data_IF_719066488564
#
_entry.id   IF_719066488564
#
_cell.length_a   1.000
_cell.length_b   1.000
_cell.length_c   1.000
_cell.angle_alpha   90.00
_cell.angle_beta   90.00
_cell.angle_gamma   90.00
#
_symmetry.space_group_name_H-M   'P 1'
#
loop_
_entity.id
_entity.type
_entity.pdbx_description
1 polymer ?
#
# COMPACT_ATOMS: atom_id res chain seq x y z
N UNK A 1 -10.79 17.03 -12.96
CA UNK A 1 -10.25 16.07 -12.12
C UNK A 1 -10.59 16.66 -10.35
N UNK A 2 -10.94 15.27 -9.50
CA UNK A 2 -10.52 15.78 -8.39
C UNK A 2 -9.15 14.99 -7.83
N UNK A 3 -8.24 15.66 -7.70
CA UNK A 3 -7.35 15.46 -6.98
C UNK A 3 -7.48 16.03 -5.61
N UNK A 4 -7.26 14.90 -4.41
CA UNK A 4 -7.59 15.43 -2.97
C UNK A 4 -6.34 15.67 -2.27
N UNK A 5 -5.86 16.05 -1.50
CA UNK A 5 -4.35 16.24 -1.25
C UNK A 5 -4.70 15.57 0.59
N UNK A 6 -5.78 14.95 0.67
CA UNK A 6 -6.62 14.93 1.94
C UNK A 6 -6.27 13.10 2.77
N UNK A 7 -5.18 12.26 2.30
CA UNK A 7 -5.36 11.05 2.21
C UNK A 7 -4.36 11.00 4.02
N UNK A 8 -5.03 10.93 4.64
CA UNK A 8 -4.57 10.74 5.82
C UNK A 8 -4.63 9.62 7.43
N UNK A 9 -3.49 9.04 7.74
CA UNK A 9 -3.14 7.71 7.69
C UNK A 9 -3.57 7.39 9.29
N UNK A 10 -4.24 6.58 9.49
CA UNK A 10 -4.18 5.27 10.70
C UNK A 10 -4.59 6.19 12.02
N UNK A 11 -4.98 5.83 12.85
CA UNK A 11 -5.22 6.16 14.77
C UNK A 11 -5.34 5.12 15.86
N UNK A 12 -4.72 4.23 15.76
CA UNK A 12 -5.27 3.49 16.40
C UNK A 12 -4.96 3.59 17.45
N UNK A 13 -3.65 3.67 18.09
CA UNK A 13 -2.69 3.70 19.23
C UNK A 13 -2.82 5.04 20.06
N UNK A 14 -3.73 6.44 19.09
CA UNK A 14 -3.81 7.36 19.15
C UNK A 14 -5.32 7.10 20.15
N UNK A 15 -6.71 6.72 19.86
CA UNK A 15 -7.30 6.66 20.24
C UNK A 15 -7.72 5.41 21.20
N UNK A 16 -6.96 4.25 21.21
CA UNK A 16 -7.12 3.37 22.47
C UNK A 16 -5.45 3.68 23.55
N UNK A 17 -6.04 3.72 24.70
CA UNK A 17 -4.86 4.31 25.66
C UNK A 17 -4.29 3.16 25.80
N UNK A 18 -4.57 1.97 25.75
CA UNK A 18 -3.70 0.37 25.66
C UNK A 18 -4.08 -0.38 24.13
N UNK A 19 -4.38 0.29 23.19
CA UNK A 19 -4.59 0.08 22.00
C UNK A 19 -5.33 -1.02 21.75
N UNK A 20 -6.67 -1.37 22.52
CA UNK A 20 -7.92 -1.58 22.50
C UNK A 20 -8.68 -0.97 23.54
N UNK A 21 -10.11 -1.68 23.21
CA UNK A 21 -11.54 -0.92 23.60
C UNK A 21 -11.56 -1.19 25.68
N UNK A 22 -11.01 -2.06 25.99
CA UNK A 22 -10.85 -2.14 27.27
C UNK A 22 -9.66 -1.13 28.06
N UNK A 23 -8.98 -0.84 27.47
CA UNK A 23 -8.00 0.10 28.16
C UNK A 23 -8.87 1.71 27.91
N UNK A 24 -9.96 2.08 27.56
CA UNK A 24 -10.71 2.77 27.05
C UNK A 24 -9.78 3.94 26.26
N UNK A 25 -10.70 4.87 25.84
CA UNK A 25 -10.68 5.88 24.77
C UNK A 25 -10.25 6.98 25.07
N UNK A 26 -8.97 7.34 24.57
CA UNK A 26 -8.06 8.42 24.46
C UNK A 26 -8.83 9.69 23.55
N UNK A 27 -9.78 10.63 24.53
CA UNK A 27 -10.47 11.29 24.10
C UNK A 27 -9.54 13.27 23.47
N UNK A 28 -8.69 13.04 23.96
CA UNK A 28 -7.19 14.05 22.85
C UNK A 28 -7.10 13.50 21.56
N UNK A 29 -6.81 12.13 21.68
CA UNK A 29 -6.55 11.48 20.11
C UNK A 29 -7.93 11.77 19.64
N UNK A 30 -9.27 11.59 20.04
CA UNK A 30 -10.23 11.83 18.99
C UNK A 30 -10.52 12.99 19.13
N UNK A 31 -10.00 13.90 19.80
CA UNK A 31 -10.42 15.72 19.68
C UNK A 31 -9.34 15.87 18.68
N UNK A 32 -8.41 15.57 18.45
CA UNK A 32 -6.97 15.93 17.57
C UNK A 32 -7.59 15.67 16.45
N UNK A 33 -8.80 14.39 15.63
CA UNK A 33 -9.12 14.23 14.14
C UNK A 33 -10.18 14.44 14.41
N UNK A 34 -10.60 15.10 15.48
CA UNK A 34 -12.37 15.79 15.00
C UNK A 34 -11.84 17.12 14.39
N UNK A 35 -10.69 18.23 15.26
CA UNK A 35 -10.18 18.91 14.61
C UNK A 35 -9.61 19.35 13.22
N UNK A 36 -8.69 18.23 12.96
CA UNK A 36 -8.55 17.84 11.50
C UNK A 36 -9.23 17.69 10.51
N UNK A 37 -10.24 16.80 10.99
CA UNK A 37 -11.24 16.84 9.76
C UNK A 37 -12.36 17.88 9.62
N UNK A 38 -12.49 18.72 10.83
CA UNK A 38 -13.11 19.97 10.57
C UNK A 38 -12.68 20.86 9.58
N UNK A 39 -11.24 21.46 9.73
CA UNK A 39 -10.65 22.14 9.21
C UNK A 39 -10.19 21.50 7.74
N UNK A 40 -10.29 20.18 7.57
CA UNK A 40 -10.03 19.87 5.87
C UNK A 40 -11.19 20.27 5.04
N UNK A 41 -12.47 20.02 5.71
CA UNK A 41 -14.02 20.33 5.94
C UNK A 41 -13.92 21.87 5.39
N UNK A 42 -13.76 22.75 6.06
CA UNK A 42 -13.81 24.15 5.99
C UNK A 42 -13.48 24.94 5.30
N UNK A 43 -12.25 24.16 4.52
CA UNK A 43 -11.31 24.34 3.56
C UNK A 43 -11.82 23.93 1.66
N UNK A 44 -12.94 22.69 2.11
CA UNK A 44 -13.89 22.11 0.88
C UNK A 44 -12.86 21.30 0.63
N UNK A 45 -12.08 20.39 1.83
CA UNK A 45 -11.11 19.22 1.29
C UNK A 45 -12.06 18.07 1.90
N UNK A 46 -12.33 17.26 1.51
CA UNK A 46 -12.68 15.88 1.38
C UNK A 46 -11.86 15.15 2.08
N UNK A 47 -11.96 14.20 3.32
CA UNK A 47 -11.05 13.64 4.08
C UNK A 47 -11.44 12.15 2.88
N UNK A 48 -10.35 11.53 2.90
CA UNK A 48 -9.86 9.87 2.77
C UNK A 48 -8.91 9.36 3.60
N UNK A 49 -10.25 8.42 4.63
CA UNK A 49 -9.17 8.04 5.75
C UNK A 49 -8.78 6.81 5.81
N UNK A 50 -7.57 6.09 6.11
CA UNK A 50 -7.02 5.32 6.48
C UNK A 50 -6.95 4.56 7.89
N UNK A 51 -7.82 3.68 8.44
CA UNK A 51 -8.10 2.70 9.28
C UNK A 51 -6.69 2.44 10.28
N UNK A 52 -6.01 1.57 8.96
CA UNK A 52 -4.77 0.55 9.66
C UNK A 52 -3.84 1.02 8.52
N UNK A 53 -2.31 1.83 9.07
CA UNK A 53 -0.89 2.20 8.13
C UNK A 53 0.02 1.33 8.76
N UNK A 54 -0.16 -0.15 8.78
CA UNK A 54 1.31 -0.37 9.51
C UNK A 54 1.53 0.14 11.16
N UNK A 55 0.64 0.71 11.99
CA UNK A 55 0.57 1.47 13.53
C UNK A 55 0.27 0.23 14.36
N UNK A 56 0.37 -0.97 14.22
CA UNK A 56 -0.52 -1.79 15.06
C UNK A 56 -0.22 -1.43 16.65
N UNK A 57 -0.64 -1.26 17.34
CA UNK A 57 -0.42 -0.90 19.07
C UNK A 57 0.62 -2.10 19.25
N UNK A 58 1.49 -1.78 20.10
CA UNK A 58 2.54 -2.35 20.61
C UNK A 58 1.86 -3.69 21.73
N UNK A 59 1.03 -2.76 22.32
CA UNK A 59 0.42 -3.73 23.43
C UNK A 59 -0.35 -5.37 22.98
N UNK A 60 -1.26 -5.15 21.87
CA UNK A 60 -1.34 -6.19 20.76
C UNK A 60 -0.69 -7.29 20.24
N UNK A 61 0.26 -6.88 20.12
CA UNK A 61 2.22 -7.54 19.23
C UNK A 61 2.51 -8.37 20.54
N UNK A 62 2.44 -7.71 21.85
CA UNK A 62 3.16 -8.53 23.31
C UNK A 62 2.09 -9.45 23.36
N UNK A 63 1.06 -8.82 23.89
CA UNK A 63 -0.07 -9.67 24.16
C UNK A 63 -0.55 -11.20 24.00
N UNK A 64 -0.13 -11.08 22.03
CA UNK A 64 -0.89 -11.99 21.32
C UNK A 64 -0.17 -12.27 19.65
N UNK A 65 1.19 -11.45 19.32
CA UNK A 65 1.67 -11.50 18.45
C UNK A 65 0.79 -10.72 17.26
N UNK A 66 -0.34 -9.58 17.64
CA UNK A 66 -1.36 -8.88 16.80
C UNK A 66 -1.85 -9.81 15.45
N UNK A 67 -0.93 -9.36 14.20
CA UNK A 67 -1.92 -10.13 13.25
C UNK A 67 -1.54 -11.80 12.48
N UNK A 68 -0.55 -12.20 13.59
CA UNK A 68 -0.36 -13.55 13.85
C UNK A 68 -1.57 -14.28 14.27
N UNK A 69 -2.16 -13.78 15.37
CA UNK A 69 -3.46 -14.09 15.86
C UNK A 69 -4.80 -14.01 15.68
N UNK A 70 -5.80 -14.90 15.33
CA UNK A 70 -6.76 -14.23 15.08
C UNK A 70 -8.24 -13.20 16.21
N UNK A 71 -7.62 -13.34 17.24
CA UNK A 71 -7.82 -11.88 18.05
C UNK A 71 -7.86 -10.74 17.31
N UNK A 72 -6.93 -10.25 16.66
CA UNK A 72 -6.58 -8.97 16.04
C UNK A 72 -7.95 -8.95 15.14
N UNK A 73 -8.91 -9.88 14.58
CA UNK A 73 -10.00 -9.34 13.83
C UNK A 73 -10.96 -8.57 14.94
N UNK A 74 -11.11 -8.86 16.16
CA UNK A 74 -12.46 -8.15 17.21
C UNK A 74 -11.72 -7.41 17.59
N UNK A 75 -10.25 -6.72 17.81
CA UNK A 75 -9.60 -5.64 18.34
C UNK A 75 -9.72 -4.82 16.62
N UNK A 76 -9.34 -5.17 16.03
CA UNK A 76 -9.70 -3.69 14.59
C UNK A 76 -10.99 -3.66 14.85
N UNK A 77 -12.29 -4.49 15.05
CA UNK A 77 -13.70 -4.04 14.74
C UNK A 77 -13.81 -2.88 15.26
N UNK A 78 -13.69 -3.37 17.05
CA UNK A 78 -13.73 -2.44 17.69
C UNK A 78 -13.34 -0.83 17.60
N UNK A 79 -12.19 -0.89 17.20
CA UNK A 79 -11.05 0.21 16.64
C UNK A 79 -11.74 0.96 15.46
N UNK A 80 -12.50 0.03 14.60
CA UNK A 80 -12.49 1.01 13.73
C UNK A 80 -14.24 1.30 14.04
N UNK A 81 -15.00 0.80 14.93
CA UNK A 81 -16.90 0.92 14.80
C UNK A 81 -16.26 1.96 16.15
N UNK A 82 -15.53 2.36 16.62
CA UNK A 82 -15.04 4.00 17.01
C UNK A 82 -14.54 4.91 16.17
N UNK A 83 -13.62 4.67 15.46
CA UNK A 83 -13.59 5.40 14.34
C UNK A 83 -15.02 6.40 13.38
N UNK A 84 -15.60 4.99 12.95
CA UNK A 84 -16.77 5.12 12.39
C UNK A 84 -18.33 5.92 13.34
N UNK A 85 -18.09 5.84 14.27
CA UNK A 85 -19.16 6.60 15.89
C UNK A 85 -18.49 8.12 16.01
N UNK A 86 -17.24 8.19 15.92
CA UNK A 86 -16.74 9.67 16.33
C UNK A 86 -16.77 10.39 14.93
N UNK A 87 -16.41 10.06 13.91
CA UNK A 87 -16.20 10.56 12.19
C UNK A 87 -17.16 10.24 11.52
N UNK A 88 -17.23 9.14 11.24
CA UNK A 88 -18.80 8.81 10.36
C UNK A 88 -19.13 9.81 9.67
N UNK A 89 -20.14 10.59 10.78
CA UNK A 89 -20.98 11.68 10.09
C UNK A 89 -20.31 12.62 8.98
N UNK A 90 -18.92 12.87 9.04
CA UNK A 90 -18.27 13.98 7.96
C UNK A 90 -17.19 13.32 7.66
N UNK A 91 -16.78 11.72 7.61
CA UNK A 91 -15.43 10.81 6.62
C UNK A 91 -16.69 9.88 6.01
N UNK A 92 -16.68 10.23 4.66
CA UNK A 92 -17.42 9.00 3.90
C UNK A 92 -16.39 8.40 2.98
N UNK A 93 -15.54 8.21 3.11
CA UNK A 93 -14.27 7.59 2.25
C UNK A 93 -13.16 7.23 3.46
N UNK A 94 -13.42 5.35 3.32
CA UNK A 94 -12.90 5.04 4.32
C UNK A 94 -12.28 3.77 3.96
N UNK A 95 -10.62 3.64 3.68
CA UNK A 95 -9.63 2.93 3.34
C UNK A 95 -9.36 1.78 5.08
N UNK A 96 -9.85 0.63 5.04
CA UNK A 96 -9.42 0.28 6.05
C UNK A 96 -7.99 -0.63 6.38
N UNK A 97 -7.15 -1.22 5.72
CA UNK A 97 -5.88 -1.42 5.60
C UNK A 97 -5.27 -1.12 4.25
N UNK A 98 -4.22 -0.13 4.36
CA UNK A 98 -2.86 0.43 3.70
C UNK A 98 -2.36 -1.12 3.04
N UNK A 99 -2.07 -1.39 2.03
CA UNK A 99 -0.81 -2.23 1.44
C UNK A 99 -0.63 -3.33 2.51
N UNK A 100 -1.94 -4.32 2.28
CA UNK A 100 -1.31 -5.55 2.98
C UNK A 100 -0.79 -6.43 2.88
N UNK A 101 0.00 -5.94 1.22
CA UNK A 101 1.12 -7.04 1.04
C UNK A 101 2.55 -6.19 1.59
N UNK A 102 3.01 -5.32 1.32
CA UNK A 102 3.99 -4.67 1.96
C UNK A 102 4.19 -4.88 3.77
N UNK A 103 3.05 -4.84 4.38
CA UNK A 103 3.04 -4.89 5.96
C UNK A 103 3.52 -7.04 6.12
N UNK A 104 2.58 -7.56 5.36
CA UNK A 104 2.99 -8.79 5.44
C UNK A 104 4.39 -9.39 4.81
N UNK A 105 5.11 -8.69 3.87
CA UNK A 105 6.27 -9.09 3.56
C UNK A 105 7.61 -8.20 3.93
N UNK A 106 6.85 -7.42 4.45
CA UNK A 106 8.12 -6.82 5.13
C UNK A 106 8.36 -6.55 6.67
N UNK A 107 7.27 -7.24 7.27
CA UNK A 107 6.72 -7.48 8.80
C UNK A 107 7.32 -8.91 8.88
N UNK A 108 6.84 -10.13 8.10
CA UNK A 108 6.80 -11.20 8.86
C UNK A 108 7.72 -12.18 7.38
N UNK A 109 7.92 -11.72 6.58
CA UNK A 109 9.18 -12.42 5.47
C UNK A 109 10.77 -11.93 5.22
N UNK A 110 10.51 -10.49 5.14
CA UNK A 110 12.08 -10.23 4.90
C UNK A 110 12.49 -9.31 7.05
N UNK A 111 11.38 -9.28 7.62
CA UNK A 111 12.09 -8.95 8.65
C UNK A 111 12.89 -7.01 8.23
N UNK A 112 12.20 -6.64 7.35
CA UNK A 112 12.91 -5.36 7.31
C UNK A 112 12.14 -4.02 8.00
N UNK A 113 10.40 -4.27 7.99
CA UNK A 113 10.04 -3.01 9.10
C UNK A 113 9.10 -3.78 10.28
N UNK A 114 8.80 -3.51 11.02
CA UNK A 114 8.02 -3.98 12.44
C UNK A 114 6.99 -5.02 12.17
N UNK A 115 6.95 -5.85 12.97
CA UNK A 115 7.40 -5.83 14.00
C UNK A 115 8.71 -6.84 13.87
N UNK A 116 9.75 -6.88 12.20
CA UNK A 116 10.87 -7.35 12.06
C UNK A 116 11.02 -8.81 12.48
N UNK A 117 9.92 -9.53 12.16
CA UNK A 117 10.02 -11.32 11.98
C UNK A 117 10.30 -11.93 10.74
N UNK A 118 11.49 -13.17 10.73
CA UNK A 118 11.68 -13.66 9.83
C UNK A 118 12.31 -14.91 10.35
N UNK A 119 12.66 -15.67 8.91
CA UNK A 119 13.27 -16.81 9.22
C UNK A 119 14.91 -16.71 9.85
N UNK A 120 15.44 -17.47 10.47
CA UNK A 120 16.75 -17.40 11.40
C UNK A 120 17.68 -17.95 9.67
N UNK A 121 17.13 -18.46 9.34
CA UNK A 121 17.92 -19.06 7.76
C UNK A 121 18.52 -17.65 6.96
N UNK A 122 16.90 -17.13 6.96
CA UNK A 122 17.55 -15.51 5.64
C UNK A 122 18.02 -14.85 6.43
N UNK A 123 18.08 -14.09 7.72
CA UNK A 123 18.84 -13.29 8.07
C UNK A 123 19.12 -14.17 9.55
N UNK A 124 19.91 -13.75 9.92
CA UNK A 124 20.49 -14.36 10.99
C UNK A 124 20.45 -13.25 12.36
N UNK A 125 20.45 -11.88 12.23
CA UNK A 125 19.40 -11.19 13.05
C UNK A 125 18.02 -11.16 13.07
N UNK A 126 17.32 -12.12 12.39
CA UNK A 126 16.16 -11.78 12.97
C UNK A 126 15.74 -13.21 14.14
N UNK A 127 14.65 -12.59 15.13
CA UNK A 127 15.09 -12.96 16.23
C UNK A 127 14.00 -14.04 16.08
N UNK A 128 13.06 -14.46 15.84
CA UNK A 128 11.55 -14.83 15.63
C UNK A 128 11.40 -15.04 14.42
N UNK A 129 10.37 -15.93 13.76
CA UNK A 129 9.58 -16.26 12.31
C UNK A 129 9.75 -17.05 11.62
N UNK A 130 8.31 -17.64 11.05
CA UNK A 130 8.92 -18.09 9.70
C UNK A 130 8.08 -17.63 8.06
N UNK A 131 9.31 -17.26 7.47
CA UNK A 131 9.21 -16.36 6.55
C UNK A 131 8.20 -17.37 5.31
N UNK A 132 8.14 -18.46 5.71
CA UNK A 132 7.30 -19.68 4.57
C UNK A 132 6.02 -19.17 5.19
N UNK A 133 5.52 -19.03 5.52
CA UNK A 133 4.01 -19.50 7.01
C UNK A 133 3.57 -18.03 7.09
N UNK A 134 4.31 -17.18 7.89
CA UNK A 134 4.07 -15.86 8.76
C UNK A 134 3.44 -14.87 8.09
N UNK A 135 3.64 -14.42 6.90
CA UNK A 135 3.04 -13.45 5.86
C UNK A 135 1.85 -14.42 5.21
N UNK A 136 1.34 -15.50 5.04
CA UNK A 136 0.50 -15.98 4.90
C UNK A 136 -0.77 -16.04 5.60
N UNK A 137 -0.27 -15.99 7.12
CA UNK A 137 -0.99 -16.37 7.95
C UNK A 137 -1.35 -14.44 8.17
N UNK A 138 -0.80 -13.74 8.34
CA UNK A 138 -0.78 -12.69 8.82
C UNK A 138 -1.75 -11.68 7.05
N UNK A 139 -1.67 -11.88 6.24
CA UNK A 139 -2.39 -11.57 4.67
C UNK A 139 -3.91 -11.83 4.94
N UNK A 140 -4.24 -13.56 5.61
CA UNK A 140 -5.31 -13.84 5.69
C UNK A 140 -5.92 -13.43 7.02
N UNK A 141 -5.39 -12.83 8.48
CA UNK A 141 -5.96 -11.97 9.15
C UNK A 141 -6.39 -10.58 8.92
N UNK A 142 -5.24 -10.18 8.17
CA UNK A 142 -5.96 -8.77 7.45
C UNK A 142 -6.64 -8.73 6.87
N UNK A 143 -7.24 -9.86 5.42
CA UNK A 143 -8.32 -9.82 5.03
C UNK A 143 -9.90 -10.00 5.42
N UNK A 144 -9.65 -11.52 6.66
CA UNK A 144 -10.62 -11.15 7.51
C UNK A 144 -11.10 -10.15 8.55
N UNK A 145 -10.05 -9.33 9.06
CA UNK A 145 -10.39 -7.77 9.80
C UNK A 145 -10.96 -7.27 8.72
N UNK A 146 -10.39 -6.86 7.67
CA UNK A 146 -10.89 -6.08 6.39
C UNK A 146 -12.58 -6.47 5.78
N UNK A 147 -12.91 -7.55 5.88
CA UNK A 147 -13.66 -8.14 5.71
C UNK A 147 -15.37 -7.99 6.77
N UNK A 148 -14.60 -8.34 8.17
CA UNK A 148 -15.60 -7.98 9.07
C UNK A 148 -15.73 -6.43 9.27
N UNK A 149 -14.65 -5.77 9.08
CA UNK A 149 -15.13 -4.20 8.68
C UNK A 149 -16.22 -3.36 8.28
N UNK A 150 -16.16 -4.31 6.73
CA UNK A 150 -16.99 -3.98 5.18
C UNK A 150 -18.64 -4.26 5.94
N UNK A 151 -18.37 -5.41 6.90
CA UNK A 151 -20.10 -5.94 6.57
C UNK A 151 -20.53 -5.30 7.45
N UNK A 152 -20.08 -4.69 8.58
CA UNK A 152 -20.98 -3.56 9.39
C UNK A 152 -21.11 -2.50 8.67
N UNK A 153 -20.08 -1.90 8.05
CA UNK A 153 -20.47 -0.29 6.89
C UNK A 153 -19.66 -1.19 5.88
N UNK A 154 -20.70 -0.38 4.47
CA UNK A 154 -20.04 -0.52 3.03
C UNK A 154 -19.18 0.04 3.19
N UNK A 155 -17.44 -0.17 3.20
CA UNK A 155 -16.01 0.24 3.17
C UNK A 155 -15.52 -0.52 2.32
N UNK A 156 -13.67 0.32 1.87
CA UNK A 156 -12.75 0.01 1.26
C UNK A 156 -11.43 -0.02 1.38
N UNK A 157 -10.86 -1.11 0.45
CA UNK A 157 -9.26 -1.50 0.54
C UNK A 157 -8.38 -0.98 -0.51
N UNK A 158 -7.34 -0.91 0.30
CA UNK A 158 -6.26 -0.35 -0.91
C UNK A 158 -4.84 -1.27 -0.75
N UNK A 159 -4.74 -1.32 -2.49
CA UNK A 159 -3.80 -2.52 -2.40
C UNK A 159 -2.42 -1.57 -3.37
N UNK A 160 -1.05 -1.92 -2.90
CA UNK A 160 -0.22 -1.71 -3.44
C UNK A 160 -0.24 -2.82 -4.50
N UNK A 161 0.53 -2.62 -5.87
CA UNK A 161 0.95 -3.28 -6.74
C UNK A 161 2.12 -2.64 -7.89
N UNK A 162 3.14 -3.01 -7.92
CA UNK A 162 3.94 -3.31 -9.35
C UNK A 162 3.28 -3.50 -10.58
N UNK A 163 3.66 -3.18 -11.77
CA UNK A 163 3.14 -4.16 -12.89
C UNK A 163 4.78 -4.61 -13.26
N UNK A 164 4.29 -5.61 -13.70
CA UNK A 164 5.11 -7.30 -14.19
C UNK A 164 5.49 -7.16 -15.69
N UNK A 165 6.00 -7.17 -16.14
CA UNK A 165 6.57 -7.34 -17.64
C UNK A 165 7.05 -8.52 -17.43
N UNK A 166 6.35 -9.23 -18.73
CA UNK A 166 7.74 -10.89 -18.88
C UNK A 166 8.90 -10.35 -19.69
N UNK A 167 10.29 -10.76 -19.28
CA UNK A 167 11.61 -10.56 -19.51
C UNK A 167 11.70 -10.94 -21.01
N UNK A 168 10.69 -11.75 -21.64
CA UNK A 168 10.86 -11.78 -22.91
C UNK A 168 9.65 -12.45 -23.99
N UNK A 169 9.54 -12.20 -24.71
CA UNK A 169 8.46 -12.83 -25.61
C UNK A 169 7.84 -15.15 -25.11
N UNK A 170 8.88 -15.18 -24.25
CA UNK A 170 8.56 -16.54 -24.29
C UNK A 170 7.56 -17.31 -23.10
N UNK A 171 6.80 -18.29 -23.73
CA UNK A 171 5.42 -18.47 -22.68
C UNK A 171 5.69 -18.40 -20.98
N UNK A 172 7.10 -19.30 -20.66
CA UNK A 172 7.60 -19.28 -19.56
C UNK A 172 7.27 -18.12 -18.80
N UNK A 173 7.98 -17.42 -19.02
CA UNK A 173 8.08 -15.85 -18.49
C UNK A 173 7.01 -15.20 -18.73
N UNK A 174 5.84 -15.42 -19.61
CA UNK A 174 4.54 -14.60 -19.71
C UNK A 174 4.24 -15.44 -18.31
N UNK A 175 4.18 -16.84 -18.04
CA UNK A 175 3.46 -17.31 -16.73
C UNK A 175 3.88 -17.12 -15.59
N UNK A 176 5.25 -16.41 -16.05
CA UNK A 176 6.41 -15.79 -14.43
C UNK A 176 5.60 -14.38 -14.15
N UNK A 177 5.76 -13.57 -15.28
CA UNK A 177 4.58 -12.39 -14.98
C UNK A 177 3.62 -12.59 -14.29
N UNK A 178 2.73 -13.41 -15.09
CA UNK A 178 1.22 -13.89 -13.94
C UNK A 178 1.16 -14.21 -12.79
N UNK A 179 2.31 -14.97 -12.29
CA UNK A 179 2.53 -15.16 -11.18
C UNK A 179 2.68 -14.20 -9.90
N UNK A 180 3.96 -13.41 -10.82
CA UNK A 180 4.40 -12.67 -10.00
C UNK A 180 2.97 -11.19 -9.56
N UNK A 181 2.12 -10.92 -10.53
CA UNK A 181 1.55 -10.26 -10.46
C UNK A 181 -0.47 -10.93 -9.37
N UNK A 182 -0.15 -12.10 -9.62
CA UNK A 182 -1.00 -13.26 -8.34
C UNK A 182 -0.43 -12.91 -6.57
N UNK A 183 0.70 -13.22 -7.13
CA UNK A 183 1.60 -13.05 -5.67
C UNK A 183 1.77 -12.22 -4.92
N UNK A 184 1.30 -10.68 -5.61
CA UNK A 184 1.31 -9.30 -5.04
C UNK A 184 -0.10 -8.56 -4.71
N UNK A 185 -0.44 -8.40 -6.19
CA UNK A 185 -2.30 -7.79 -6.46
C UNK A 185 -3.05 -9.03 -6.23
N UNK A 186 -3.10 -10.03 -6.91
CA UNK A 186 -4.05 -10.84 -6.93
C UNK A 186 -4.32 -11.77 -5.43
N UNK A 187 -2.89 -11.49 -4.75
CA UNK A 187 -2.93 -12.32 -3.39
C UNK A 187 -3.95 -11.72 -2.32
N UNK A 188 -4.41 -10.23 -2.68
CA UNK A 188 -5.47 -9.12 -1.88
C UNK A 188 -6.70 -8.98 -3.16
N UNK A 189 -6.64 -8.65 -4.11
CA UNK A 189 -7.52 -8.45 -5.07
C UNK A 189 -8.58 -9.51 -5.84
N UNK A 190 -7.94 -10.88 -5.19
CA UNK A 190 -8.53 -12.26 -5.69
C UNK A 190 -9.94 -12.82 -4.55
N UNK A 191 -9.52 -12.90 -3.37
CA UNK A 191 -10.15 -13.03 -2.53
C UNK A 191 -11.31 -11.78 -2.27
N UNK A 192 -10.95 -10.57 -2.79
CA UNK A 192 -12.11 -9.70 -2.90
C UNK A 192 -12.94 -9.67 -3.97
N UNK A 193 -13.01 -10.16 -4.71
CA UNK A 193 -13.50 -10.64 -6.02
C UNK A 193 -14.19 -12.18 -6.18
N UNK A 194 -13.48 -12.92 -5.63
CA UNK A 194 -14.27 -14.55 -6.03
C UNK A 194 -14.33 -14.98 -4.80
N UNK A 195 -13.46 -14.64 -3.33
CA UNK A 195 -13.88 -15.09 -1.80
C UNK A 195 -12.87 -16.17 -1.86
N UNK A 196 -11.28 -16.25 -2.58
CA UNK A 196 -10.40 -17.25 -2.79
C UNK A 196 -9.82 -16.91 -3.02
N UNK A 197 -8.04 -17.21 -2.65
CA UNK A 197 -7.08 -16.75 -3.01
C UNK A 197 -6.39 -17.44 -4.85
N UNK A 198 -5.91 -16.78 -5.87
CA UNK A 198 -5.22 -17.13 -7.03
C UNK A 198 -4.99 -18.64 -7.07
N UNK A 199 -5.56 -19.00 -8.36
CA UNK A 199 -4.84 -20.50 -8.44
C UNK A 199 -4.05 -20.83 -8.19
N UNK A 200 -3.06 -20.37 -8.88
CA UNK A 200 -1.40 -20.06 -9.14
C UNK A 200 -0.47 -20.08 -7.54
N UNK A 201 -1.16 -19.12 -6.42
CA UNK A 201 -0.88 -19.17 -4.99
C UNK A 201 -1.53 -20.55 -4.20
N UNK A 202 -2.51 -21.22 -4.47
CA UNK A 202 -3.37 -22.29 -3.70
C UNK A 202 -2.31 -23.43 -4.23
N UNK A 203 -2.08 -23.57 -5.73
CA UNK A 203 -1.09 -24.61 -6.05
C UNK A 203 0.28 -24.58 -5.98
N UNK A 204 1.02 -23.74 -6.01
CA UNK A 204 2.16 -23.58 -5.16
C UNK A 204 2.24 -23.85 -3.73
N UNK A 205 1.50 -23.09 -3.33
CA UNK A 205 1.57 -23.06 -1.26
C UNK A 205 1.72 -24.38 -0.68
N UNK A 206 -0.22 -24.85 -0.72
CA UNK A 206 -0.86 -25.74 -0.68
C UNK A 206 -1.20 -25.69 0.83
N UNK A 207 -0.60 -26.20 1.83
CA UNK A 207 -0.63 -26.56 3.46
C UNK A 207 -0.24 -24.97 4.27
N UNK A 208 0.49 -24.04 3.21
CA UNK A 208 1.01 -22.88 4.39
C UNK A 208 0.23 -21.82 3.72
N UNK A 209 -0.74 -21.72 2.60
CA UNK A 209 -1.71 -21.09 2.50
C UNK A 209 -3.19 -21.25 3.35
N UNK A 210 -3.89 -20.73 4.27
CA UNK A 210 -4.79 -20.73 4.93
C UNK A 210 -6.05 -20.92 4.15
N UNK A 211 -7.05 -21.52 4.52
CA UNK A 211 -7.98 -21.53 3.90
C UNK A 211 -9.62 -21.32 3.95
N UNK A 212 -9.84 -20.08 3.18
CA UNK A 212 -11.56 -19.24 4.20
C UNK A 212 -12.77 -20.61 4.55
N UNK A 213 -13.36 -20.15 5.63
CA UNK A 213 -14.51 -21.04 5.99
C UNK A 213 -15.34 -20.85 4.71
N UNK A 214 -16.45 -21.76 4.25
CA UNK A 214 -17.81 -21.17 3.97
C UNK A 214 -17.86 -20.18 3.99
N UNK A 215 -18.33 -19.44 5.40
CA UNK A 215 -18.77 -18.17 5.63
C UNK A 215 -17.65 -16.97 5.79
N UNK A 216 -16.19 -17.18 5.36
CA UNK A 216 -15.60 -16.03 5.41
C UNK A 216 -15.38 -16.08 4.08
N UNK A 217 -15.68 -16.87 3.01
CA UNK A 217 -15.67 -16.41 1.70
C UNK A 217 -16.82 -15.66 1.50
N UNK A 218 -18.09 -15.95 1.98
CA UNK A 218 -19.65 -15.14 1.81
C UNK A 218 -18.86 -13.52 2.15
N UNK A 219 -18.19 -13.49 3.33
CA UNK A 219 -18.15 -12.30 4.05
C UNK A 219 -17.10 -11.63 3.50
N UNK A 220 -15.77 -11.95 2.50
CA UNK A 220 -15.01 -11.30 1.93
C UNK A 220 -14.85 -11.02 0.51
N UNK A 221 -15.89 -12.04 -0.11
CA UNK A 221 -16.41 -11.49 -1.69
C UNK A 221 -17.28 -10.65 -2.29
N UNK A 222 -16.81 -9.87 -2.74
CA UNK A 222 -17.62 -8.41 -2.88
C UNK A 222 -17.36 -7.48 -1.73
N UNK A 223 -16.57 -7.44 -0.55
CA UNK A 223 -16.13 -6.69 0.61
C UNK A 223 -15.90 -5.35 0.13
N UNK A 224 -15.93 -4.30 -0.90
CA UNK A 224 -15.28 -3.01 -1.17
C UNK A 224 -16.29 -2.28 -2.16
N UNK A 225 -16.48 -1.01 -2.08
CA UNK A 225 -17.06 -0.23 -2.92
C UNK A 225 -15.97 0.28 -4.01
N UNK A 226 -15.04 0.65 -3.55
CA UNK A 226 -13.43 1.02 -4.33
C UNK A 226 -12.26 0.37 -4.26
N UNK A 227 -11.50 0.31 -5.29
CA UNK A 227 -9.97 0.09 -4.53
C UNK A 227 -9.03 1.15 -4.51
N UNK A 228 -8.39 1.25 -3.67
CA UNK A 228 -7.34 2.18 -3.73
C UNK A 228 -6.19 1.80 -4.63
N UNK A 229 -5.24 1.71 -4.95
CA UNK A 229 -4.66 1.51 -5.34
C UNK A 229 -2.89 2.35 -5.68
N UNK A 230 -2.52 2.03 -5.01
CA UNK A 230 -0.78 2.46 -4.78
C UNK A 230 0.35 1.99 -6.19
N UNK A 231 1.29 3.01 -6.64
CA UNK A 231 1.32 2.28 -7.66
C UNK A 231 2.66 3.41 -7.74
N UNK A 232 3.86 3.11 -8.00
CA UNK A 232 4.88 3.25 -8.09
C UNK A 232 6.14 3.04 -9.20
N UNK A 233 6.23 1.74 -9.07
CA UNK A 233 6.99 1.15 -10.71
C UNK A 233 7.23 0.08 -11.10
N UNK A 234 7.90 -0.74 -11.79
CA UNK A 234 7.52 -2.43 -12.53
C UNK A 234 8.52 -2.93 -12.63
N UNK A 235 8.71 -4.01 -12.89
CA UNK A 235 10.02 -5.03 -12.88
C UNK A 235 9.49 -5.47 -14.25
N UNK A 236 11.08 -6.11 -14.21
CA UNK A 236 10.89 -7.58 -15.81
C UNK A 236 10.47 -8.36 -14.45
N UNK A 237 9.92 -10.00 -15.03
CA UNK A 237 9.75 -10.96 -14.59
C UNK A 237 10.35 -12.42 -15.36
N UNK A 238 11.23 -12.72 -14.72
CA UNK A 238 11.91 -14.44 -15.49
C UNK A 238 11.30 -15.34 -14.81
N UNK A 239 10.85 -16.53 -15.53
CA UNK A 239 10.61 -17.81 -14.55
C UNK A 239 11.57 -18.16 -14.18
N UNK A 240 11.84 -18.89 -12.82
CA UNK A 240 12.42 -19.35 -12.27
C UNK A 240 12.10 -20.95 -11.89
N UNK A 241 12.54 -22.04 -12.04
CA UNK A 241 12.55 -23.31 -11.50
C UNK A 241 12.26 -23.46 -10.32
N UNK A 242 11.59 -24.42 -9.77
CA UNK A 242 11.09 -24.61 -8.41
C UNK A 242 11.96 -25.42 -7.75
N UNK A 243 12.61 -25.18 -6.28
CA UNK A 243 13.48 -25.62 -5.75
C UNK A 243 13.08 -26.46 -5.10
N UNK A 244 14.22 -27.85 -5.36
CA UNK A 244 13.46 -29.22 -4.66
C UNK A 244 13.54 -29.41 -3.49
N UNK A 245 14.23 -28.74 -2.72
CA UNK A 245 15.22 -28.76 -1.49
C UNK A 245 15.04 -27.77 -0.69
N UNK A 246 14.44 -26.22 -1.60
CA UNK A 246 13.76 -24.64 -1.36
C UNK A 246 13.32 -24.95 0.19
N UNK A 247 14.14 -24.12 1.44
CA UNK A 247 13.37 -23.63 2.48
C UNK A 247 12.35 -23.00 2.06
N UNK A 248 11.05 -23.11 1.94
CA UNK A 248 9.65 -22.31 2.27
C UNK A 248 10.09 -20.88 2.93
N UNK A 249 9.81 -19.73 1.52
CA UNK A 249 10.28 -18.32 1.73
C UNK A 249 8.90 -17.82 0.54
N UNK A 250 8.65 -16.72 1.18
CA UNK A 250 7.63 -16.03 0.18
C UNK A 250 8.34 -15.40 -1.46
N UNK A 251 9.95 -15.11 -1.05
CA UNK A 251 10.69 -14.80 -2.41
C UNK A 251 10.76 -15.17 -3.17
N UNK A 252 10.28 -16.98 -3.20
CA UNK A 252 10.70 -17.79 -4.11
C UNK A 252 9.26 -18.61 -4.21
N UNK A 253 8.32 -18.92 -3.52
CA UNK A 253 7.32 -19.33 -3.82
C UNK A 253 6.33 -19.07 -4.98
N UNK A 254 6.59 -17.64 -5.75
CA UNK A 254 6.07 -17.39 -6.86
C UNK A 254 6.79 -18.19 -8.64
N UNK A 255 7.74 -19.18 -7.53
CA UNK A 255 8.58 -19.26 -8.72
C UNK A 255 9.18 -18.28 -10.25
N UNK A 256 9.34 -16.86 -9.64
CA UNK A 256 9.19 -16.25 -10.67
C UNK A 256 10.83 -15.21 -10.24
N UNK A 257 11.63 -14.74 -10.76
CA UNK A 257 12.51 -13.68 -10.96
C UNK A 257 12.21 -12.56 -10.91
N UNK A 258 12.41 -11.42 -10.33
CA UNK A 258 12.08 -10.01 -10.88
C UNK A 258 13.32 -9.44 -10.88
N UNK A 259 13.67 -8.64 -11.38
CA UNK A 259 14.96 -7.57 -11.95
C UNK A 259 14.09 -6.37 -12.79
N UNK A 260 15.23 -5.31 -12.73
CA UNK A 260 14.74 -3.95 -12.99
C UNK A 260 15.24 -3.78 -13.91
N UNK A 261 16.28 -5.00 -14.87
CA UNK A 261 16.76 -4.12 -16.22
C UNK A 261 16.92 -5.69 -16.79
N UNK A 262 16.47 -5.64 -18.08
CA UNK A 262 16.58 -6.40 -19.11
C UNK A 262 17.68 -6.04 -20.58
N UNK A 263 18.87 -6.93 -20.44
CA UNK A 263 20.05 -6.91 -21.48
C UNK A 263 20.83 -5.93 -20.93
N UNK A 264 21.11 -5.57 -19.81
CA UNK A 264 21.97 -4.55 -18.89
C UNK A 264 21.13 -3.10 -19.37
N UNK A 265 19.81 -2.87 -19.96
CA UNK A 265 19.22 -1.89 -19.92
C UNK A 265 18.14 -1.61 -18.77
N UNK A 266 17.94 -1.01 -17.71
CA UNK A 266 17.04 -0.45 -16.70
C UNK A 266 15.14 -0.37 -17.60
N UNK A 267 14.26 -0.81 -16.49
CA UNK A 267 13.00 -0.52 -17.09
C UNK A 267 12.74 0.89 -17.25
N UNK A 268 13.55 1.91 -16.35
CA UNK A 268 13.41 2.88 -16.70
C UNK A 268 14.60 3.70 -15.40
N UNK A 269 14.66 5.10 -15.44
CA UNK A 269 15.33 6.06 -14.63
C UNK A 269 15.08 5.61 -13.48
N UNK A 270 16.27 5.43 -12.44
CA UNK A 270 15.62 4.98 -11.18
C UNK A 270 16.04 5.91 -10.13
N UNK A 271 15.07 6.01 -8.81
CA UNK A 271 14.64 7.34 -8.34
C UNK A 271 16.20 7.31 -6.73
N UNK A 272 15.76 7.76 -6.09
CA UNK A 272 16.63 7.72 -4.77
C UNK A 272 16.72 6.50 -4.27
N UNK A 273 15.32 5.96 -3.91
CA UNK A 273 15.32 4.64 -3.74
C UNK A 273 15.71 3.79 -4.80
N UNK A 274 16.36 2.60 -3.93
CA UNK A 274 16.93 1.71 -5.27
C UNK A 274 15.48 0.93 -5.43
N UNK A 275 15.04 0.70 -5.13
CA UNK A 275 13.40 -0.21 -5.50
C UNK A 275 12.97 0.85 -6.32
N UNK A 276 13.00 1.73 -6.65
CA UNK A 276 12.09 2.66 -7.36
C UNK A 276 12.12 2.75 -8.85
N UNK A 277 11.64 2.45 -9.91
CA UNK A 277 12.06 2.82 -11.02
C UNK A 277 11.50 3.20 -12.05
N UNK A 278 11.01 4.77 -12.55
CA UNK A 278 10.08 5.06 -13.24
C UNK A 278 10.19 4.78 -14.61
N UNK A 279 8.70 3.88 -14.13
CA UNK A 279 8.05 3.14 -15.23
C UNK A 279 6.79 3.98 -15.61
N UNK A 280 6.03 4.65 -16.13
CA UNK A 280 4.85 5.30 -16.03
C UNK A 280 4.03 4.82 -17.11
N UNK A 281 4.25 3.73 -18.00
CA UNK A 281 3.55 2.93 -18.82
C UNK A 281 2.93 1.86 -17.78
N UNK A 282 3.49 1.24 -16.75
CA UNK A 282 3.16 0.28 -16.10
C UNK A 282 1.43 0.34 -15.29
N UNK A 283 1.59 1.60 -14.99
CA UNK A 283 0.29 2.05 -14.19
C UNK A 283 -1.15 2.04 -15.25
N UNK A 284 -1.13 2.23 -16.30
CA UNK A 284 -1.90 1.73 -17.44
C UNK A 284 -1.95 0.69 -17.91
N UNK A 285 -0.76 -0.68 -17.77
CA UNK A 285 -1.10 -2.16 -17.98
C UNK A 285 -1.83 -2.18 -17.08
N UNK A 286 -1.56 -1.75 -15.59
CA UNK A 286 -2.18 -2.65 -14.44
C UNK A 286 -3.38 -2.01 -14.20
N UNK A 287 -3.89 -0.92 -14.71
CA UNK A 287 -5.55 -0.32 -14.82
C UNK A 287 -5.95 -0.94 -15.44
N UNK A 288 -5.43 -1.47 -17.01
CA UNK A 288 -6.21 -2.23 -17.63
C UNK A 288 -6.48 -3.62 -17.51
N UNK A 289 -5.34 -4.39 -17.26
CA UNK A 289 -5.25 -5.51 -16.06
C UNK A 289 -6.38 -5.44 -15.58
N UNK A 290 -6.44 -5.31 -14.27
CA UNK A 290 -7.90 -4.65 -13.32
C UNK A 290 -9.07 -4.34 -14.22
N UNK A 291 -9.46 -3.70 -15.02
CA UNK A 291 -10.44 -3.56 -15.58
C UNK A 291 -10.90 -5.35 -15.83
N UNK A 292 -10.28 -5.55 -17.01
CA UNK A 292 -10.50 -7.16 -17.71
C UNK A 292 -10.49 -8.35 -16.68
N UNK A 293 -9.65 -8.29 -15.65
CA UNK A 293 -9.23 -9.58 -15.32
C UNK A 293 -10.66 -9.37 -13.80
N UNK A 294 -10.88 -8.07 -13.06
CA UNK A 294 -11.22 -8.10 -12.04
C UNK A 294 -12.97 -7.10 -12.10
N UNK A 295 -13.39 -7.22 -13.04
CA UNK A 295 -14.80 -6.42 -13.63
C UNK A 295 -14.78 -4.89 -13.29
N UNK A 296 -13.58 -4.09 -13.38
CA UNK A 296 -13.66 -2.62 -13.88
C UNK A 296 -13.94 -2.21 -12.48
N UNK A 297 -13.67 -2.48 -11.31
CA UNK A 297 -14.12 -1.94 -9.92
C UNK A 297 -14.07 -0.35 -10.24
N UNK A 298 -14.55 0.19 -9.30
CA UNK A 298 -14.50 1.74 -9.16
C UNK A 298 -12.86 1.80 -8.24
N UNK A 299 -12.12 2.90 -8.94
CA UNK A 299 -10.55 2.87 -8.55
C UNK A 299 -10.56 4.52 -8.18
N UNK A 300 -9.49 4.65 -7.20
CA UNK A 300 -8.64 5.75 -6.68
C UNK A 300 -6.82 5.26 -6.51
N UNK A 301 -6.27 6.11 -7.17
CA UNK A 301 -4.81 5.92 -7.31
C UNK A 301 -4.26 6.65 -5.73
N UNK A 302 -4.12 5.90 -4.77
CA UNK A 302 -4.52 6.25 -3.58
C UNK A 302 -2.92 6.81 -3.58
N UNK A 303 -1.63 6.21 -4.13
CA UNK A 303 -0.13 6.59 -3.58
C UNK A 303 0.28 6.67 -4.90
N UNK A 304 1.05 7.59 -5.51
CA UNK A 304 2.21 7.50 -6.86
C UNK A 304 2.63 8.62 -6.34
N UNK A 305 4.39 8.36 -6.44
CA UNK A 305 5.20 9.33 -6.09
C UNK A 305 6.68 8.73 -6.60
N UNK A 306 7.20 10.09 -6.19
CA UNK A 306 8.90 9.90 -6.70
C UNK A 306 9.86 10.46 -5.70
N UNK A 307 11.17 9.61 -4.98
CA UNK A 307 11.60 10.13 -3.99
C UNK A 307 12.78 11.27 -4.61
N UNK A 308 13.29 11.67 -3.96
CA UNK A 308 14.75 12.61 -4.10
C UNK A 308 15.60 12.29 -2.75
N UNK A 309 17.28 11.90 -3.15
CA UNK A 309 18.05 12.43 -1.45
C UNK A 309 17.77 13.48 -0.92
N UNK A 310 17.66 13.73 0.29
CA UNK A 310 18.05 14.61 1.62
C UNK A 310 19.36 14.87 1.54
N UNK A 311 19.86 15.78 0.21
CA UNK A 311 20.92 15.88 -0.01
C UNK A 311 21.16 17.51 0.98
N UNK A 312 22.04 17.76 1.91
CA UNK A 312 22.71 18.71 2.61
C UNK A 312 23.18 20.23 2.34
N UNK A 313 23.75 19.62 1.16
CA UNK A 313 24.20 20.59 0.61
C UNK A 313 23.94 21.39 -0.14
N UNK A 314 22.38 20.53 -0.76
CA UNK A 314 21.92 22.07 -1.19
C UNK A 314 21.29 23.01 -0.71
N UNK A 315 20.80 24.19 -1.24
CA UNK A 315 20.69 25.66 -0.56
C UNK A 315 19.00 25.11 -0.54
N UNK A 316 17.81 25.85 0.31
CA UNK A 316 16.65 25.52 0.00
C UNK A 316 16.14 26.12 -1.42
N UNK A 317 16.90 27.27 -2.04
CA UNK A 317 15.90 27.06 -3.41
C UNK A 317 16.61 26.16 -4.55
N UNK A 318 17.47 25.67 -3.89
CA UNK A 318 17.68 24.12 -5.07
C UNK A 318 17.16 22.93 -4.70
N UNK A 319 16.39 22.92 -3.03
CA UNK A 319 16.06 21.86 -2.07
C UNK A 319 14.72 21.71 -3.36
N UNK A 320 14.08 23.06 -3.43
CA UNK A 320 12.90 23.47 -3.85
C UNK A 320 12.25 23.36 -5.32
N UNK A 321 13.62 22.99 -6.01
CA UNK A 321 13.28 22.90 -7.58
C UNK A 321 13.49 21.43 -8.38
N UNK A 322 12.85 20.19 -7.39
CA UNK A 322 11.87 19.18 -7.86
C UNK A 322 11.68 19.06 -9.42
N UNK A 323 12.00 19.46 -10.60
CA UNK A 323 11.61 19.25 -11.82
C UNK A 323 11.37 17.69 -12.40
N UNK A 324 12.07 16.63 -11.29
CA UNK A 324 11.99 15.41 -11.88
C UNK A 324 10.66 14.51 -11.10
N UNK A 325 10.13 15.10 -10.16
CA UNK A 325 8.91 15.17 -9.71
C UNK A 325 7.76 15.34 -10.36
N UNK A 326 7.99 16.45 -11.04
CA UNK A 326 6.81 16.90 -12.00
C UNK A 326 6.73 16.26 -13.45
N UNK A 327 7.94 15.74 -13.75
CA UNK A 327 7.96 15.05 -15.36
C UNK A 327 7.35 13.74 -14.38
N UNK A 328 7.76 13.24 -13.08
CA UNK A 328 7.39 11.80 -12.76
C UNK A 328 5.72 11.54 -12.72
N UNK A 329 4.71 12.69 -12.04
CA UNK A 329 3.60 12.92 -12.33
C UNK A 329 2.87 12.93 -13.04
N UNK A 330 3.44 13.86 -14.21
CA UNK A 330 3.11 14.47 -15.51
C UNK A 330 2.93 13.25 -16.47
N UNK A 331 3.72 12.24 -16.47
CA UNK A 331 3.88 11.20 -17.57
C UNK A 331 3.05 9.74 -16.38
N UNK A 332 3.05 10.23 -15.76
CA UNK A 332 1.95 8.93 -14.59
C UNK A 332 0.42 9.35 -15.34
N UNK A 333 0.38 10.85 -15.06
CA UNK A 333 -1.36 11.29 -15.22
C UNK A 333 -1.81 11.45 -16.98
N UNK A 334 -0.69 11.58 -17.74
CA UNK A 334 -0.69 10.94 -19.23
C UNK A 334 -1.00 9.37 -19.09
N UNK A 335 -0.80 8.64 -18.55
CA UNK A 335 -0.96 7.41 -19.10
C UNK A 335 -2.25 6.63 -18.35
N UNK A 336 -2.58 7.30 -17.03
CA UNK A 336 -4.00 7.48 -16.01
C UNK A 336 -4.94 8.08 -17.27
N UNK A 337 -4.55 8.60 -17.69
CA UNK A 337 -5.62 9.58 -18.77
C UNK A 337 -6.21 8.41 -20.05
N UNK A 338 -5.14 7.95 -20.42
CA UNK A 338 -5.03 6.97 -21.65
C UNK A 338 -5.80 5.79 -20.95
N UNK A 339 -5.86 4.94 -19.66
CA UNK A 339 -6.33 4.11 -19.08
C UNK A 339 -7.88 4.74 -19.06
N UNK A 340 -8.34 5.18 -18.83
CA UNK A 340 -9.23 6.19 -18.61
C UNK A 340 -10.20 6.44 -19.72
N UNK A 341 -9.55 6.76 -20.59
CA UNK A 341 -9.77 6.67 -22.64
C UNK A 341 -10.26 5.51 -22.65
N UNK A 342 -9.24 4.54 -22.09
CA UNK A 342 -9.64 3.28 -22.58
C UNK A 342 -11.12 2.58 -21.77
N UNK A 343 -11.85 2.92 -20.85
CA UNK A 343 -13.27 2.63 -20.57
C UNK A 343 -12.54 2.12 -18.69
N UNK A 344 -11.14 2.52 -18.09
CA UNK A 344 -10.89 1.94 -16.60
C UNK A 344 -11.91 3.32 -15.40
N UNK A 345 -12.52 2.67 -14.47
CA UNK A 345 -13.24 3.63 -14.07
C UNK A 345 -12.56 4.34 -12.65
N UNK A 346 -11.57 4.89 -13.04
CA UNK A 346 -10.52 5.65 -12.15
C UNK A 346 -11.24 6.94 -11.70
N UNK A 347 -11.46 7.60 -10.92
CA UNK A 347 -12.28 8.51 -10.23
C UNK A 347 -11.06 10.05 -9.36
N UNK A 348 -10.02 9.56 -8.98
CA UNK A 348 -9.24 10.19 -8.53
C UNK A 348 -7.70 9.80 -8.60
N UNK A 349 -6.39 10.51 -7.97
CA UNK A 349 -5.38 10.78 -8.21
C UNK A 349 -4.91 11.19 -6.71
N UNK A 350 -4.24 10.88 -5.58
CA UNK A 350 -3.34 11.07 -4.35
C UNK A 350 -1.58 11.25 -4.63
N UNK A 351 -1.17 12.19 -4.63
CA UNK A 351 0.48 12.09 -4.90
C UNK A 351 1.25 11.73 -3.78
N UNK A 352 1.73 10.85 -3.73
CA UNK A 352 2.35 10.31 -2.80
C UNK A 352 4.01 11.49 -2.45
N UNK A 353 3.99 12.18 -1.80
CA UNK A 353 3.62 12.74 -0.27
C UNK A 353 3.32 14.12 -0.46
N UNK A 354 2.03 14.47 0.64
CA UNK A 354 1.95 16.24 0.71
C UNK A 354 3.32 16.25 1.33
N UNK A 355 3.61 15.95 2.41
CA UNK A 355 5.02 16.09 3.41
C UNK A 355 6.45 15.63 2.68
N UNK A 356 7.31 15.97 3.09
CA UNK A 356 8.45 15.17 3.36
C UNK A 356 8.23 14.67 4.99
N UNK A 357 8.80 13.30 5.11
CA UNK A 357 8.09 12.53 6.49
C UNK A 357 9.32 11.54 6.25
N UNK A 358 9.22 10.62 7.63
CA UNK A 358 9.74 9.52 7.84
C UNK A 358 9.22 8.48 7.10
N UNK A 359 10.51 7.92 6.12
CA UNK A 359 10.12 7.15 5.45
C UNK A 359 10.99 5.80 6.02
N UNK A 360 10.02 5.35 6.53
CA UNK A 360 10.18 4.02 7.21
C UNK A 360 11.76 3.54 7.50
N UNK A 361 12.74 2.49 7.23
CA UNK A 361 13.58 2.45 6.98
C UNK A 361 15.23 3.10 6.49
N UNK A 362 14.62 4.24 5.66
CA UNK A 362 15.30 5.25 5.19
C UNK A 362 15.37 6.27 6.08
N UNK A 363 14.32 6.49 7.08
CA UNK A 363 14.09 7.69 7.74
C UNK A 363 13.86 8.81 7.19
N UNK A 364 14.71 9.94 7.36
CA UNK A 364 14.88 10.62 6.28
C UNK A 364 15.99 11.15 5.35
N UNK A 365 16.22 10.31 4.78
CA UNK A 365 17.45 10.42 4.24
C UNK A 365 16.86 10.31 2.49
N UNK A 366 15.74 10.27 2.83
CA UNK A 366 14.68 11.03 1.30
C UNK A 366 13.34 11.50 1.34
N UNK A 367 13.13 11.76 0.46
CA UNK A 367 11.82 12.68 0.09
C UNK A 367 11.04 12.62 -0.48
N UNK A 368 9.66 12.51 -0.19
CA UNK A 368 8.41 11.92 -1.46
C UNK A 368 7.87 13.31 -1.54
N UNK A 369 7.84 14.61 -0.76
CA UNK A 369 6.95 15.56 -0.40
C UNK A 369 6.88 16.08 -1.42
N UNK A 370 5.86 16.88 -2.08
CA UNK A 370 5.68 17.90 -3.10
C UNK A 370 5.59 19.34 -2.29
N UNK A 371 5.62 19.07 -0.74
CA UNK A 371 6.22 20.17 0.26
C UNK A 371 7.30 19.79 0.97
N UNK A 372 8.30 20.95 1.12
CA UNK A 372 9.87 20.56 1.61
C UNK A 372 9.23 20.64 3.33
N UNK A 373 9.81 20.40 3.58
CA UNK A 373 9.86 20.05 5.35
C UNK A 373 11.15 20.05 6.06
N UNK A 374 11.41 21.46 6.64
CA UNK A 374 12.84 21.98 6.97
C UNK A 374 12.93 21.05 8.83
N UNK A 375 13.59 20.49 9.00
CA UNK A 375 13.99 19.48 9.77
C UNK A 375 14.70 20.46 10.71
N UNK A 376 15.47 21.69 10.16
CA UNK A 376 16.59 22.54 11.12
C UNK A 376 15.73 23.46 11.55
N UNK A 377 14.68 23.95 10.88
CA UNK A 377 13.92 24.92 11.35
C UNK A 377 12.25 24.31 11.38
N UNK A 378 12.38 24.25 12.70
CA UNK A 378 11.03 24.33 13.58
C UNK A 378 9.89 23.17 12.52
N UNK A 379 10.83 22.21 11.26
CA UNK A 379 9.54 21.41 10.67
C UNK A 379 8.63 22.35 9.81
N UNK A 380 9.50 23.76 9.59
CA UNK A 380 8.58 24.69 8.25
C UNK A 380 8.41 23.74 7.22
N UNK A 381 7.50 24.20 6.35
CA UNK A 381 6.69 23.36 5.13
C UNK A 381 7.16 24.38 4.17
N UNK A 382 7.96 24.18 2.58
CA UNK A 382 7.60 24.94 1.97
C UNK A 382 7.25 24.44 0.92
N UNK A 383 6.57 24.91 -0.10
CA UNK A 383 6.22 24.80 -1.10
C UNK A 383 7.28 24.22 -2.35
N UNK A 384 7.64 23.46 -2.78
CA UNK A 384 8.79 22.69 -3.74
C UNK A 384 7.71 22.99 -5.56
N UNK A 385 8.56 22.88 -6.61
CA UNK A 385 8.50 23.31 -7.62
C UNK A 385 7.06 22.80 -8.21
N UNK A 386 7.13 20.88 -7.39
CA UNK A 386 5.85 20.14 -7.87
C UNK A 386 4.55 20.40 -7.16
N UNK A 387 4.65 21.14 -6.26
CA UNK A 387 3.18 21.46 -5.23
C UNK A 387 2.89 23.19 -6.29
N UNK A 388 3.65 23.72 -6.68
CA UNK A 388 3.39 24.89 -7.81
C UNK A 388 2.37 24.55 -9.33
N UNK A 389 3.53 23.07 -9.48
CA UNK A 389 2.86 22.84 -10.43
C UNK A 389 1.68 22.09 -10.38
N UNK A 390 1.15 21.12 -9.39
CA UNK A 390 0.14 20.97 -8.89
C UNK A 390 -0.93 21.90 -9.06
N UNK A 391 -0.53 22.76 -8.20
CA UNK A 391 -0.82 24.01 -8.08
C UNK A 391 -1.91 24.35 -9.30
N UNK A 392 -1.38 24.94 -10.08
CA UNK A 392 -1.26 25.56 -11.92
C UNK A 392 -2.00 24.28 -12.71
N UNK A 393 -1.85 22.97 -12.61
CA UNK A 393 -2.75 21.66 -12.98
C UNK A 393 -4.28 21.57 -12.56
N UNK A 394 -3.97 21.96 -11.47
CA UNK A 394 -5.65 21.97 -10.86
C UNK A 394 -6.87 23.01 -11.37
N UNK A 395 -5.76 24.05 -11.03
CA UNK A 395 -6.75 25.39 -11.58
C UNK A 395 -7.48 25.26 -12.90
N UNK A 396 -6.46 24.55 -14.17
CA UNK A 396 -7.27 24.67 -15.48
C UNK A 396 -8.55 23.92 -15.88
N UNK A 397 -9.11 22.97 -14.59
CA UNK A 397 -10.35 22.44 -14.21
C UNK A 397 -11.09 22.75 -13.44
#
# INVERSE_FOLDING_TARGET
WVFRVNHFKSFHHKLFVEGKLSGGINQEGVKYYNNLINELLANGLQPFVTLFHWDLPQTLEDEYGGFLSPRIINDFQDYTELCFKEFGDRVKHWITINEPWSYSIFGYATGMMPPSRCSKWLNPNCMDGDSGKEPYLVSHHLLLAHAAVVKMYKKKHTIVSNWFEAYSNNKLDKYAAQRAIDFMFGWFMEPLTSGNYPQSMRSLLGRRLPKFTKQQVKLINGSFDFLGLNYYTSNYVVNAPKLSNGKPNYATDSNANLTTQRNGTPIGPMAASNWLYVYPKGIRELLLYTKEKYNNPLIYITENGIDEFNDPTLSLEEALLDSFRIDYHYRHLFYLHSAIRDGVNVKGYFAWSLLDNFEWNNGYKVRFGINFVDYKNGLKRYQKLSAKWFKNFLKKY
#
